data_IF_305368163971
#
_entry.id   IF_305368163971
#
_cell.length_a   1.000
_cell.length_b   1.000
_cell.length_c   1.000
_cell.angle_alpha   90.00
_cell.angle_beta   90.00
_cell.angle_gamma   90.00
#
_symmetry.space_group_name_H-M   'P 1'
#
loop_
_entity.id
_entity.type
_entity.pdbx_description
1 polymer ?
#
# COMPACT_ATOMS: atom_id res chain seq x y z
N UNK A 1 12.57 0.60 16.02
CA UNK A 1 13.66 0.74 14.41
C UNK A 1 12.17 1.14 13.11
N UNK A 2 12.30 2.91 12.69
CA UNK A 2 11.88 2.87 11.70
C UNK A 2 12.42 2.08 10.58
N UNK A 3 11.89 1.61 9.59
CA UNK A 3 11.92 1.56 8.17
C UNK A 3 11.71 2.44 7.36
N UNK A 4 12.02 2.20 6.39
CA UNK A 4 11.81 2.88 5.74
C UNK A 4 10.70 2.59 4.29
N UNK A 5 9.76 2.68 3.74
CA UNK A 5 8.72 2.42 2.50
C UNK A 5 8.82 3.29 1.57
N UNK A 6 9.08 2.34 0.31
CA UNK A 6 8.87 3.03 -1.27
C UNK A 6 7.86 2.43 -2.01
N UNK A 7 7.40 3.75 -2.35
CA UNK A 7 5.85 3.42 -3.38
C UNK A 7 6.32 4.36 -4.79
N UNK A 8 5.26 3.38 -5.30
CA UNK A 8 5.13 4.41 -6.71
C UNK A 8 3.39 4.63 -6.47
N UNK A 9 3.39 6.05 -6.89
CA UNK A 9 1.93 6.73 -6.78
C UNK A 9 1.58 7.32 -7.78
N UNK A 10 0.94 7.10 -8.98
CA UNK A 10 0.57 7.96 -10.38
C UNK A 10 2.03 8.21 -10.99
N UNK A 11 2.58 7.03 -10.70
CA UNK A 11 3.99 7.41 -11.87
C UNK A 11 5.12 8.03 -10.89
N UNK A 12 5.24 8.22 -9.98
CA UNK A 12 5.62 9.24 -9.02
C UNK A 12 6.51 7.71 -8.24
N UNK A 13 7.73 7.99 -8.06
CA UNK A 13 8.41 6.66 -7.02
C UNK A 13 8.35 7.55 -6.08
N UNK A 14 8.15 7.37 -4.44
CA UNK A 14 7.96 8.33 -3.84
C UNK A 14 8.15 7.08 -2.04
N UNK A 15 9.22 7.61 -1.80
CA UNK A 15 10.24 7.26 -0.07
C UNK A 15 9.55 8.00 0.93
N UNK A 16 8.70 6.89 2.00
CA UNK A 16 8.74 7.60 3.37
C UNK A 16 8.97 6.72 4.13
N UNK A 17 9.49 7.23 5.39
CA UNK A 17 9.87 6.35 6.92
C UNK A 17 8.44 5.86 7.54
N UNK A 18 8.73 4.29 7.69
CA UNK A 18 7.11 3.73 8.00
C UNK A 18 8.12 3.12 9.62
N UNK A 19 6.66 3.04 10.20
CA UNK A 19 6.74 2.58 11.67
C UNK A 19 5.88 1.69 11.78
N UNK A 20 6.04 0.27 12.07
CA UNK A 20 5.74 -0.72 12.62
C UNK A 20 4.74 -0.38 14.02
N UNK A 21 4.98 0.54 14.79
CA UNK A 21 4.21 1.54 16.11
C UNK A 21 3.04 1.89 15.55
N UNK A 22 3.27 2.54 14.73
CA UNK A 22 1.78 3.77 13.99
C UNK A 22 1.45 2.68 12.82
N UNK A 23 1.14 1.96 11.84
CA UNK A 23 0.81 1.20 10.73
C UNK A 23 1.11 -0.20 10.91
N UNK A 24 0.34 -0.91 10.85
CA UNK A 24 -0.05 -2.47 10.80
C UNK A 24 0.28 -3.11 9.10
N UNK A 25 0.76 -2.18 7.83
CA UNK A 25 0.74 -2.97 6.67
C UNK A 25 1.56 -1.67 6.04
N UNK A 26 2.38 -1.86 4.92
CA UNK A 26 2.54 -1.14 4.49
C UNK A 26 1.88 -0.43 3.36
N UNK A 27 0.74 -0.97 2.75
CA UNK A 27 -0.34 0.01 2.42
C UNK A 27 -0.77 1.16 3.17
N UNK A 28 -0.74 0.77 4.43
CA UNK A 28 -2.06 1.63 5.16
C UNK A 28 -0.77 3.03 5.32
N UNK A 29 0.51 2.66 5.32
CA UNK A 29 1.72 3.55 5.49
C UNK A 29 1.24 4.60 4.24
N UNK A 30 1.69 3.80 3.27
CA UNK A 30 1.75 4.52 1.71
C UNK A 30 0.65 5.60 1.41
N UNK A 31 -0.88 4.99 1.19
CA UNK A 31 -2.02 5.50 1.67
C UNK A 31 -2.03 7.07 2.77
N UNK A 32 -1.45 6.89 3.89
CA UNK A 32 -1.68 7.73 4.89
C UNK A 32 -0.46 8.87 4.65
N UNK A 33 -0.08 8.47 4.11
CA UNK A 33 1.43 9.80 3.41
C UNK A 33 0.79 10.48 2.34
N UNK A 34 0.01 9.54 1.66
CA UNK A 34 -0.41 10.62 0.61
C UNK A 34 -1.58 11.26 0.67
N UNK A 35 -2.30 11.15 1.99
CA UNK A 35 -3.62 11.47 3.10
C UNK A 35 -4.64 11.06 2.06
N UNK A 36 -4.31 9.75 1.20
CA UNK A 36 -5.29 8.93 0.81
C UNK A 36 -5.99 7.91 2.50
N UNK A 37 -7.68 8.56 2.74
CA UNK A 37 -8.44 7.84 3.93
C UNK A 37 -8.51 6.38 3.40
N UNK A 38 -7.84 5.79 3.89
CA UNK A 38 -8.57 4.03 4.42
C UNK A 38 -9.19 3.81 4.96
N UNK A 39 -9.69 4.64 6.17
CA UNK A 39 -11.23 4.86 7.01
C UNK A 39 -12.24 4.19 5.71
N UNK A 40 -12.27 4.79 5.29
CA UNK A 40 -13.42 3.99 4.34
C UNK A 40 -13.56 2.95 3.83
N UNK A 41 -12.16 2.39 3.09
CA UNK A 41 -12.26 1.15 3.08
C UNK A 41 -12.01 -0.12 3.81
N UNK A 42 -11.72 0.52 5.26
CA UNK A 42 -11.34 -0.50 6.39
C UNK A 42 -12.87 -0.46 6.69
N UNK A 43 -14.12 -0.09 6.40
CA UNK A 43 -14.85 0.08 7.74
C UNK A 43 -15.98 -0.99 6.59
N UNK A 44 -16.08 -0.41 5.42
CA UNK A 44 -16.03 -1.42 3.89
C UNK A 44 -15.85 -3.09 3.82
N UNK A 45 -14.10 -2.92 4.31
CA UNK A 45 -13.70 -4.34 4.42
C UNK A 45 -13.90 -5.11 5.68
N UNK A 46 -14.53 -4.52 6.81
CA UNK A 46 -14.80 -4.94 8.31
C UNK A 46 -16.28 -5.60 7.44
N UNK A 47 -17.09 -4.41 6.94
CA UNK A 47 -18.34 -5.01 7.04
C UNK A 47 -18.04 -6.37 5.81
N UNK A 48 -17.55 -6.32 4.90
CA UNK A 48 -17.52 -7.45 4.05
C UNK A 48 -16.79 -8.48 4.34
N UNK A 49 -16.36 -8.62 5.24
CA UNK A 49 -15.50 -9.56 5.91
C UNK A 49 -16.42 -10.18 7.01
N UNK A 50 -17.61 -9.78 7.83
CA UNK A 50 -18.39 -9.68 8.11
C UNK A 50 -19.60 -10.87 7.32
N UNK A 51 -19.53 -10.63 5.72
CA UNK A 51 -20.83 -10.78 5.11
C UNK A 51 -20.53 -11.71 3.95
N UNK A 52 -18.82 -11.41 3.46
CA UNK A 52 -18.56 -12.57 2.78
C UNK A 52 -17.28 -13.53 2.74
N UNK A 53 -16.87 -13.93 1.41
CA UNK A 53 -15.79 -15.04 1.75
C UNK A 53 -14.54 -14.14 1.71
N UNK A 54 -13.44 -14.64 2.48
CA UNK A 54 -12.10 -13.45 2.64
C UNK A 54 -11.07 -13.43 1.52
N UNK A 55 -11.54 -13.86 0.02
CA UNK A 55 -11.44 -13.92 -1.40
C UNK A 55 -11.94 -12.35 -1.74
N UNK A 56 -13.16 -11.96 -0.95
CA UNK A 56 -13.61 -11.22 -1.74
C UNK A 56 -13.24 -9.48 -1.10
N UNK A 57 -12.56 -9.93 -0.24
CA UNK A 57 -11.60 -8.59 1.18
C UNK A 57 -10.82 -8.04 0.36
N UNK A 58 -10.35 -9.57 -0.01
CA UNK A 58 -8.59 -9.05 -0.52
C UNK A 58 -8.72 -8.60 -2.17
N UNK A 59 -9.48 -9.11 -3.08
CA UNK A 59 -9.72 -8.46 -4.23
C UNK A 59 -10.32 -7.04 -4.00
N UNK A 60 -10.86 -6.80 -3.48
CA UNK A 60 -11.76 -5.31 -3.04
C UNK A 60 -10.11 -4.51 -2.39
N UNK A 61 -9.40 -5.27 -2.10
CA UNK A 61 -8.07 -4.43 -1.75
C UNK A 61 -7.28 -3.88 -2.55
N UNK A 62 -6.64 -4.93 -3.69
CA UNK A 62 -6.40 -4.68 -4.55
C UNK A 62 -6.69 -3.95 -5.49
N UNK A 63 -8.13 -4.26 -5.52
CA UNK A 63 -8.65 -3.23 -6.51
C UNK A 63 -8.83 -1.90 -6.58
N UNK A 64 -9.00 -1.55 -4.65
CA UNK A 64 -8.96 -0.32 -4.30
C UNK A 64 -7.75 0.82 -4.66
N UNK A 65 -7.28 -0.33 -3.91
CA UNK A 65 -5.56 0.74 -4.01
C UNK A 65 -5.02 0.82 -5.91
N UNK A 66 -5.38 -0.13 -6.40
CA UNK A 66 -4.48 -0.04 -7.95
C UNK A 66 -5.46 0.93 -8.26
N UNK A 67 -7.17 1.67 -8.29
CA UNK A 67 -7.95 2.92 -8.55
C UNK A 67 -7.33 3.80 -8.08
N UNK A 68 -6.75 4.19 -6.74
CA UNK A 68 -6.30 5.21 -6.08
C UNK A 68 -4.91 5.08 -6.84
N UNK A 69 -4.36 4.82 -7.77
CA UNK A 69 -2.95 5.03 -8.36
C UNK A 69 -1.82 4.58 -7.52
N UNK A 70 -1.88 3.78 -6.55
CA UNK A 70 -0.88 2.76 -6.24
C UNK A 70 -0.41 1.85 -6.71
N UNK A 71 1.18 1.71 -7.26
CA UNK A 71 1.50 0.95 -7.84
C UNK A 71 2.43 -0.62 -6.90
N UNK A 72 3.56 -0.37 -7.41
CA UNK A 72 4.65 -1.13 -6.24
C UNK A 72 4.68 -0.28 -5.11
N UNK A 73 4.80 -0.92 -3.80
CA UNK A 73 4.85 -0.60 -2.68
C UNK A 73 5.65 -1.77 -2.05
N UNK A 74 6.88 -1.22 -1.41
CA UNK A 74 8.26 -1.82 -1.64
C UNK A 74 8.41 -0.94 0.10
N UNK A 75 8.89 -2.23 1.00
CA UNK A 75 9.32 -2.16 2.33
C UNK A 75 10.81 -2.39 2.19
N UNK A 76 11.43 -1.25 2.27
CA UNK A 76 12.74 -1.13 2.61
C UNK A 76 13.41 -1.28 3.95
N UNK A 77 13.97 -2.78 4.07
CA UNK A 77 14.77 -2.55 4.62
C UNK A 77 15.86 -2.45 4.45
N UNK A 78 17.12 -1.21 5.71
CA UNK A 78 18.76 -1.22 5.59
C UNK A 78 19.33 -1.97 4.97
N UNK A 79 19.14 -3.16 4.42
CA UNK A 79 20.07 -3.94 3.52
C UNK A 79 19.02 -4.50 1.89
N UNK A 80 18.13 -4.03 1.59
CA UNK A 80 17.62 -4.51 0.72
C UNK A 80 17.44 -3.37 -0.49
N UNK A 81 18.77 -3.21 -1.08
CA UNK A 81 19.18 -2.86 -2.34
C UNK A 81 17.67 -3.02 -3.51
N UNK A 82 17.69 -1.49 -3.90
CA UNK A 82 16.57 -0.84 -5.01
C UNK A 82 16.43 -1.47 -6.09
N UNK A 83 15.30 -2.13 -6.00
CA UNK A 83 14.54 -3.22 -6.83
C UNK A 83 14.19 -1.83 -8.23
N UNK A 84 15.32 -2.04 -9.20
CA UNK A 84 14.89 -1.90 -10.70
C UNK A 84 13.44 -1.45 -10.83
N UNK A 85 13.34 -0.13 -11.54
CA UNK A 85 12.84 0.66 -12.30
C UNK A 85 12.40 -0.59 -13.48
N UNK A 86 11.67 -1.37 -13.40
CA UNK A 86 11.35 -2.21 -14.99
C UNK A 86 9.78 -1.35 -15.57
N UNK A 87 9.95 -0.20 -15.55
CA UNK A 87 9.26 0.44 -17.20
C UNK A 87 10.43 0.05 -17.91
N UNK A 88 9.91 -1.40 -18.70
CA UNK A 88 10.09 -1.44 -20.28
C UNK A 88 9.07 -1.08 -20.61
N UNK A 89 8.12 0.56 -21.62
CA UNK A 89 7.14 0.24 -22.69
C UNK A 89 7.51 -0.74 -23.98
N UNK A 90 7.17 -1.97 -24.30
CA UNK A 90 7.08 -2.11 -25.76
C UNK A 90 5.80 -2.24 -26.33
#
# INVERSE_FOLDING_TARGET
>A
MSRQLQYTYKGETKVITFSYQQHRSAHEAAAEAEGIDLTNFLNMELQLEMVTDTKAVRNHRDSYFNKLGFGRILLLKKEAESIKDKRQPE
#
